data_IF_993499505729
#
_entry.id   IF_993499505729
#
_cell.length_a   1.000
_cell.length_b   1.000
_cell.length_c   1.000
_cell.angle_alpha   90.00
_cell.angle_beta   90.00
_cell.angle_gamma   90.00
#
_symmetry.space_group_name_H-M   'P 1'
#
loop_
_entity.id
_entity.type
_entity.pdbx_description
1 polymer ?
#
# COMPACT_ATOMS: atom_id res chain seq x y z
N UNK A 1 -19.61 -52.94 -29.13
CA UNK A 1 -19.69 -51.91 -28.45
C UNK A 1 -18.10 -51.64 -27.76
N UNK A 2 -17.23 -50.43 -27.77
CA UNK A 2 -16.52 -50.23 -27.10
C UNK A 2 -16.43 -49.23 -25.25
N UNK A 3 -15.59 -49.63 -24.73
CA UNK A 3 -15.64 -49.08 -23.42
C UNK A 3 -15.13 -47.32 -23.57
N UNK A 4 -16.25 -46.30 -23.55
CA UNK A 4 -15.57 -45.03 -23.68
C UNK A 4 -14.13 -44.83 -22.38
N UNK A 5 -12.88 -44.30 -22.99
CA UNK A 5 -12.07 -43.83 -21.84
C UNK A 5 -12.29 -42.26 -21.16
N UNK A 6 -12.67 -42.53 -19.86
CA UNK A 6 -12.46 -41.35 -18.69
C UNK A 6 -10.81 -41.04 -18.60
N UNK A 7 -10.70 -39.64 -19.02
CA UNK A 7 -9.70 -39.10 -17.98
C UNK A 7 -9.95 -38.33 -16.87
N UNK A 8 -9.38 -38.41 -15.76
CA UNK A 8 -9.74 -37.14 -15.12
C UNK A 8 -8.41 -36.42 -14.63
N UNK A 9 -8.22 -35.45 -14.88
CA UNK A 9 -7.24 -34.54 -15.12
C UNK A 9 -7.32 -34.16 -13.35
N UNK A 10 -6.12 -34.51 -12.35
CA UNK A 10 -5.52 -34.12 -11.59
C UNK A 10 -5.01 -32.95 -11.77
N UNK A 11 -5.33 -31.39 -11.77
CA UNK A 11 -4.73 -30.25 -11.84
C UNK A 11 -4.29 -30.54 -10.25
N UNK A 12 -2.89 -30.80 -9.78
CA UNK A 12 -2.69 -30.13 -8.71
C UNK A 12 -2.60 -28.96 -8.38
N UNK A 13 -3.71 -28.91 -7.46
CA UNK A 13 -3.83 -27.55 -6.50
C UNK A 13 -2.47 -27.25 -5.63
N UNK A 14 -1.90 -26.12 -6.32
CA UNK A 14 -0.81 -25.32 -5.08
C UNK A 14 -0.99 -25.00 -3.87
N UNK A 15 -0.55 -25.68 -2.42
CA UNK A 15 -0.71 -26.13 -1.48
C UNK A 15 -1.22 -24.28 -0.63
N UNK A 16 -2.25 -24.07 -0.53
CA UNK A 16 -2.57 -22.79 0.35
C UNK A 16 -1.99 -22.76 1.48
N UNK A 17 -0.91 -21.86 1.93
CA UNK A 17 -0.51 -21.33 2.99
C UNK A 17 -1.53 -21.17 3.87
N UNK A 18 -1.52 -22.11 5.10
CA UNK A 18 -1.95 -22.00 6.24
C UNK A 18 -1.64 -20.71 7.00
N UNK A 19 -2.67 -19.74 6.97
CA UNK A 19 -2.22 -18.77 8.07
C UNK A 19 -1.94 -19.28 9.86
N UNK A 20 -0.98 -19.06 10.61
CA UNK A 20 -1.00 -18.94 12.15
C UNK A 20 -2.11 -18.11 13.13
N UNK A 21 -2.22 -18.98 14.14
CA UNK A 21 -3.18 -18.32 15.13
C UNK A 21 -2.76 -17.07 15.24
N UNK A 22 -1.54 -16.04 15.43
CA UNK A 22 -0.86 -14.88 15.39
C UNK A 22 -1.55 -14.20 14.33
N UNK A 23 -0.99 -14.65 13.36
CA UNK A 23 -1.21 -14.14 12.29
C UNK A 23 -3.25 -13.86 11.70
N UNK A 24 -3.59 -14.24 12.75
CA UNK A 24 -5.20 -14.52 12.66
C UNK A 24 -5.72 -13.19 13.34
N UNK A 25 -5.14 -13.50 14.14
CA UNK A 25 -5.30 -12.67 15.81
C UNK A 25 -5.30 -10.97 14.96
N UNK A 26 -3.90 -10.83 14.48
CA UNK A 26 -3.91 -9.28 14.29
C UNK A 26 -4.07 -8.91 12.75
N UNK A 27 -4.78 -10.27 11.81
CA UNK A 27 -5.90 -9.73 10.56
C UNK A 27 -5.24 -9.74 9.65
N UNK A 28 -3.60 -10.66 9.86
CA UNK A 28 -2.39 -10.66 8.49
C UNK A 28 -2.75 -11.79 7.83
N UNK A 29 -2.47 -11.38 6.41
CA UNK A 29 -2.41 -12.66 5.26
C UNK A 29 -1.74 -13.44 5.70
N UNK A 30 -1.48 -14.92 4.99
CA UNK A 30 -0.76 -15.78 4.93
C UNK A 30 0.73 -15.37 4.51
N UNK A 31 0.66 -14.31 3.31
CA UNK A 31 1.62 -13.38 2.76
C UNK A 31 2.67 -12.71 3.94
N UNK A 32 2.17 -11.65 4.08
CA UNK A 32 2.61 -10.87 5.21
C UNK A 32 3.07 -11.69 6.00
N UNK A 33 2.19 -12.82 6.56
CA UNK A 33 2.92 -13.33 7.89
C UNK A 33 4.44 -13.89 7.49
N UNK A 34 4.42 -14.55 6.04
CA UNK A 34 5.46 -15.06 5.54
C UNK A 34 7.14 -14.00 5.25
N UNK A 35 6.02 -12.66 5.11
CA UNK A 35 7.44 -11.55 5.10
C UNK A 35 7.78 -11.02 6.36
N UNK A 36 6.66 -11.02 7.16
CA UNK A 36 7.46 -10.73 8.65
C UNK A 36 8.42 -11.42 9.48
N UNK A 37 8.01 -12.78 8.80
CA UNK A 37 8.98 -13.92 9.37
C UNK A 37 10.44 -14.30 8.93
N UNK A 38 10.36 -13.81 7.19
CA UNK A 38 11.33 -13.70 7.05
C UNK A 38 12.41 -11.98 7.36
N UNK A 39 11.69 -11.45 7.23
CA UNK A 39 12.35 -10.07 7.58
C UNK A 39 12.57 -10.15 9.23
N UNK A 40 12.67 -10.69 10.28
CA UNK A 40 13.00 -10.88 11.35
C UNK A 40 13.69 -11.79 11.01
N UNK A 41 13.58 -13.04 10.44
CA UNK A 41 14.75 -14.01 10.57
C UNK A 41 16.19 -13.70 10.00
N UNK A 42 16.39 -12.87 9.05
CA UNK A 42 17.52 -12.04 8.66
C UNK A 42 18.10 -11.32 9.18
N UNK A 43 17.91 -10.87 10.79
CA UNK A 43 18.47 -10.38 11.27
C UNK A 43 18.40 -10.98 13.21
N UNK A 44 17.44 -11.67 13.38
CA UNK A 44 17.59 -12.71 14.54
C UNK A 44 18.56 -13.40 14.99
N UNK A 45 18.67 -13.49 16.21
CA UNK A 45 20.39 -13.86 16.79
C UNK A 45 19.33 -15.83 17.82
N UNK A 46 19.77 -16.53 17.41
CA UNK A 46 19.16 -18.05 18.69
C UNK A 46 18.89 -17.38 20.43
N UNK A 47 18.13 -18.03 20.70
CA UNK A 47 18.09 -18.13 21.88
C UNK A 47 17.37 -18.94 22.47
N UNK A 48 17.93 -19.25 23.60
CA UNK A 48 17.14 -20.75 24.71
C UNK A 48 15.89 -20.22 24.96
N UNK A 49 14.82 -21.06 24.34
CA UNK A 49 13.43 -20.96 24.98
C UNK A 49 12.78 -20.12 24.14
N UNK A 50 13.37 -19.44 22.71
CA UNK A 50 12.98 -18.29 21.76
C UNK A 50 13.26 -19.17 20.44
N UNK A 51 11.69 -20.11 20.49
CA UNK A 51 11.43 -20.89 18.74
C UNK A 51 11.50 -20.13 17.61
N UNK A 52 11.70 -18.94 17.77
CA UNK A 52 12.07 -17.89 16.12
C UNK A 52 13.46 -17.27 16.43
N UNK A 53 14.17 -17.65 17.45
CA UNK A 53 14.87 -16.42 17.78
C UNK A 53 14.61 -14.71 18.67
N UNK A 54 15.63 -14.30 18.85
CA UNK A 54 15.35 -12.69 19.57
C UNK A 54 15.92 -11.56 18.08
N UNK A 55 15.53 -10.86 17.84
CA UNK A 55 16.10 -10.20 17.06
C UNK A 55 16.74 -8.39 17.79
N UNK A 56 17.83 -8.47 17.86
CA UNK A 56 18.92 -7.30 18.56
C UNK A 56 18.33 -5.88 18.75
N UNK A 57 17.95 -5.17 19.57
CA UNK A 57 17.18 -3.98 19.56
C UNK A 57 17.91 -3.07 18.81
N UNK A 58 18.89 -3.12 18.48
CA UNK A 58 19.49 -1.94 17.39
C UNK A 58 19.41 -2.73 15.87
N UNK A 59 18.90 -3.68 15.66
CA UNK A 59 18.58 -4.56 14.55
C UNK A 59 17.12 -3.87 14.11
N UNK A 60 16.38 -3.68 14.79
CA UNK A 60 15.03 -3.52 14.78
C UNK A 60 15.05 -2.48 13.60
N UNK A 61 15.04 -1.48 13.57
CA UNK A 61 15.13 -0.54 12.63
C UNK A 61 15.37 -1.16 11.07
N UNK A 62 16.74 -2.24 10.84
CA UNK A 62 16.93 -2.96 9.50
C UNK A 62 15.94 -3.68 9.36
N UNK A 63 15.09 -4.38 10.56
CA UNK A 63 14.51 -5.61 9.51
C UNK A 63 12.86 -5.17 9.87
N UNK A 64 12.83 -3.52 9.87
CA UNK A 64 11.52 -3.02 9.35
C UNK A 64 11.66 -2.41 7.68
N UNK A 65 12.70 -2.08 8.01
CA UNK A 65 13.47 -1.19 6.65
C UNK A 65 13.44 -2.73 5.63
N UNK A 66 13.51 -3.55 5.96
CA UNK A 66 13.82 -5.54 4.73
C UNK A 66 12.39 -5.48 4.61
N UNK A 67 11.42 -5.45 5.66
CA UNK A 67 10.13 -5.81 5.42
C UNK A 67 9.28 -4.48 4.82
N UNK A 68 9.85 -3.33 4.16
CA UNK A 68 8.97 -2.75 3.48
C UNK A 68 8.39 -1.48 4.23
N UNK A 69 8.07 -1.82 5.64
CA UNK A 69 7.53 -0.78 6.43
C UNK A 69 8.21 -0.18 7.67
N UNK A 70 9.29 0.85 6.83
CA UNK A 70 10.46 1.43 7.83
C UNK A 70 9.35 2.82 9.03
N UNK A 71 10.14 2.60 9.51
CA UNK A 71 9.14 3.46 10.83
C UNK A 71 9.66 5.14 10.08
N UNK A 72 8.37 6.23 10.00
CA UNK A 72 8.20 7.16 9.63
C UNK A 72 9.21 8.23 10.33
N UNK A 73 9.09 8.15 11.32
CA UNK A 73 10.33 9.40 11.80
C UNK A 73 11.42 8.48 13.37
N UNK A 74 12.69 8.98 13.63
CA UNK A 74 12.83 8.55 14.81
C UNK A 74 12.01 8.64 16.34
N UNK A 75 11.26 9.38 16.14
CA UNK A 75 10.23 9.25 17.57
C UNK A 75 9.18 8.20 17.70
N UNK A 76 8.75 7.84 15.92
CA UNK A 76 8.27 6.52 16.10
C UNK A 76 8.92 5.28 16.57
N UNK A 77 9.89 5.24 15.58
CA UNK A 77 11.60 3.87 15.99
C UNK A 77 11.60 4.56 17.78
N UNK A 78 11.38 5.21 18.41
CA UNK A 78 11.97 5.19 19.82
C UNK A 78 10.77 4.48 20.30
N UNK A 79 9.52 4.79 20.27
CA UNK A 79 8.40 4.28 20.66
C UNK A 79 8.32 2.78 20.18
N UNK A 80 8.01 2.58 18.92
CA UNK A 80 9.00 1.00 18.53
C UNK A 80 9.54 0.10 19.95
N UNK A 81 10.96 0.47 20.02
CA UNK A 81 11.65 0.35 20.58
C UNK A 81 11.34 0.03 22.07
N UNK A 82 10.49 1.09 22.47
CA UNK A 82 10.48 0.76 23.93
C UNK A 82 9.37 -0.21 23.80
N UNK A 83 8.41 -0.42 23.18
CA UNK A 83 7.52 -1.18 23.10
C UNK A 83 8.30 -2.71 23.30
N UNK A 84 9.18 -2.79 22.47
CA UNK A 84 9.52 -4.29 21.95
C UNK A 84 10.65 -4.33 23.13
N UNK A 85 10.78 -3.37 23.88
CA UNK A 85 12.06 -3.82 25.07
C UNK A 85 11.81 -3.05 26.29
N UNK A 86 10.49 -3.08 26.83
CA UNK A 86 10.46 -2.44 27.73
C UNK A 86 11.08 -2.43 29.30
N UNK A 87 12.18 -3.66 29.12
CA UNK A 87 13.66 -4.00 30.67
C UNK A 87 14.15 -3.76 29.97
N UNK A 88 14.82 -3.40 29.01
CA UNK A 88 16.39 -2.76 28.54
C UNK A 88 16.83 -4.34 28.36
N UNK A 89 16.28 -5.77 28.03
CA UNK A 89 17.33 -6.58 28.02
C UNK A 89 18.28 -6.85 26.55
N UNK A 90 17.69 -5.71 26.18
CA UNK A 90 18.57 -5.21 24.56
C UNK A 90 17.87 -6.56 22.85
N UNK A 91 17.00 -6.97 23.14
CA UNK A 91 16.28 -7.40 21.82
C UNK A 91 15.08 -7.45 22.21
N UNK A 92 14.30 -7.98 21.05
CA UNK A 92 12.78 -7.94 21.07
C UNK A 92 12.30 -9.34 20.67
N UNK A 93 11.37 -10.11 21.40
CA UNK A 93 10.78 -11.39 20.56
C UNK A 93 9.86 -11.45 19.77
N UNK A 94 10.00 -12.55 18.93
CA UNK A 94 9.29 -12.40 17.40
C UNK A 94 7.75 -11.75 17.68
N UNK A 95 7.10 -12.16 18.75
CA UNK A 95 4.99 -11.78 19.05
C UNK A 95 5.02 -10.44 18.99
N UNK A 96 5.91 -9.43 20.06
CA UNK A 96 5.70 -8.47 19.92
C UNK A 96 5.88 -7.42 18.53
N UNK A 97 7.32 -8.17 17.90
CA UNK A 97 7.56 -7.58 16.56
C UNK A 97 6.93 -7.57 15.53
N UNK A 98 6.03 -8.70 15.44
CA UNK A 98 4.87 -9.28 14.67
C UNK A 98 3.55 -8.22 14.85
N UNK A 99 3.10 -8.06 15.78
CA UNK A 99 2.20 -7.21 16.46
C UNK A 99 2.67 -5.64 15.64
N UNK A 100 4.00 -5.19 16.16
CA UNK A 100 3.99 -3.94 15.25
C UNK A 100 4.31 -3.86 13.69
N UNK A 101 4.66 -5.04 13.12
CA UNK A 101 4.97 -5.21 11.70
C UNK A 101 3.32 -5.14 11.33
N UNK A 102 2.41 -5.88 11.70
CA UNK A 102 0.69 -5.99 11.36
C UNK A 102 0.07 -4.69 11.61
N UNK A 103 0.59 -3.57 12.69
CA UNK A 103 -0.16 -2.36 12.18
C UNK A 103 0.71 -1.77 11.78
N UNK A 104 1.26 -1.66 11.08
CA UNK A 104 2.29 -1.18 10.35
C UNK A 104 1.70 -1.51 8.44
N UNK A 105 1.29 -2.89 7.72
CA UNK A 105 0.46 -2.92 7.62
C UNK A 105 -0.94 -2.32 7.13
N UNK A 106 -1.20 -2.44 8.21
CA UNK A 106 -2.99 -2.04 8.68
C UNK A 106 -2.88 -0.42 8.18
N UNK A 107 -2.17 0.32 8.85
CA UNK A 107 -1.91 1.94 8.25
C UNK A 107 -1.56 1.91 6.85
N UNK A 108 -0.90 1.55 6.43
CA UNK A 108 0.00 1.92 5.19
C UNK A 108 -1.96 1.41 4.02
N UNK A 109 -2.69 0.37 4.40
CA UNK A 109 -3.35 -0.43 3.50
C UNK A 109 -4.71 1.08 4.14
N UNK A 110 -5.09 1.61 5.15
CA UNK A 110 -5.93 2.35 5.41
C UNK A 110 -6.01 3.75 4.79
N UNK A 111 -4.26 4.06 5.32
CA UNK A 111 -3.86 5.26 4.16
C UNK A 111 -3.97 5.33 2.71
N UNK A 112 -3.86 4.15 2.19
CA UNK A 112 -4.07 3.89 0.89
C UNK A 112 -5.31 3.60 -0.09
N UNK A 113 -6.55 3.23 1.12
CA UNK A 113 -8.14 3.25 0.96
C UNK A 113 -8.76 4.34 0.72
N UNK A 114 -8.55 5.51 2.34
CA UNK A 114 -8.56 6.37 2.25
C UNK A 114 -8.51 7.13 1.24
N UNK A 115 -7.15 7.28 0.78
CA UNK A 115 -6.59 7.88 -0.37
C UNK A 115 -7.44 7.61 -1.77
N UNK A 116 -7.48 6.28 -2.21
CA UNK A 116 -8.29 6.30 -3.44
C UNK A 116 -9.34 6.51 -3.49
N UNK A 117 -10.35 6.84 -1.76
CA UNK A 117 -11.67 7.05 -1.82
C UNK A 117 -11.71 8.59 -2.26
N UNK A 118 -10.83 9.35 -1.36
CA UNK A 118 -10.75 10.87 -1.79
C UNK A 118 -10.54 11.26 -3.43
N UNK A 119 -9.93 10.16 -3.70
CA UNK A 119 -9.17 10.80 -5.45
C UNK A 119 -10.42 10.43 -6.31
N UNK A 120 -10.96 9.24 -5.69
CA UNK A 120 -12.89 9.09 -6.59
C UNK A 120 -13.51 9.89 -6.59
N UNK A 121 -13.71 10.60 -5.22
CA UNK A 121 -14.45 11.22 -4.94
C UNK A 121 -14.13 12.87 -5.74
N UNK A 122 -13.19 13.14 -5.57
CA UNK A 122 -12.40 14.26 -6.55
C UNK A 122 -12.92 14.51 -7.90
N UNK A 123 -12.09 13.00 -8.27
CA UNK A 123 -12.43 12.74 -9.80
C UNK A 123 -13.46 12.75 -10.41
N UNK A 124 -14.74 12.60 -9.74
CA UNK A 124 -16.36 12.56 -9.82
C UNK A 124 -16.62 13.88 -9.91
N UNK A 125 -16.38 14.79 -9.20
CA UNK A 125 -16.57 16.01 -9.16
C UNK A 125 -16.30 16.63 -10.32
N UNK A 126 -14.92 16.56 -10.88
CA UNK A 126 -14.18 17.17 -12.02
C UNK A 126 -15.31 16.57 -12.79
N UNK A 127 -15.48 14.81 -13.53
CA UNK A 127 -16.13 15.07 -14.26
C UNK A 127 -17.77 14.73 -14.27
N UNK A 128 -18.10 15.83 -13.40
CA UNK A 128 -19.47 16.19 -12.68
C UNK A 128 -20.73 14.81 -12.92
N UNK A 129 -19.93 13.63 -12.25
CA UNK A 129 -20.59 12.19 -12.19
C UNK A 129 -20.61 11.36 -13.46
N UNK A 130 -20.08 11.74 -14.11
CA UNK A 130 -19.86 10.47 -15.66
C UNK A 130 -18.62 9.87 -15.76
N UNK A 131 -18.71 8.85 -16.45
CA UNK A 131 -18.10 7.66 -16.75
C UNK A 131 -17.03 8.40 -17.77
N UNK A 132 -15.89 7.79 -17.33
CA UNK A 132 -14.94 8.40 -17.88
C UNK A 132 -14.09 9.12 -17.43
N UNK A 133 -12.71 10.02 -18.78
CA UNK A 133 -11.48 10.75 -18.26
C UNK A 133 -12.27 12.64 -17.88
N UNK A 134 -11.57 12.75 -17.68
CA UNK A 134 -11.45 14.40 -17.55
C UNK A 134 -11.00 14.81 -19.17
N UNK A 135 -12.57 15.52 -19.79
CA UNK A 135 -12.54 16.19 -20.92
C UNK A 135 -12.13 17.98 -20.75
N UNK A 136 -11.97 17.81 -21.66
CA UNK A 136 -11.59 19.73 -22.28
C UNK A 136 -12.88 20.72 -21.63
N UNK A 137 -14.19 19.68 -21.80
CA UNK A 137 -15.33 20.08 -21.25
C UNK A 137 -15.27 20.46 -20.30
N UNK A 138 -15.00 19.39 -19.57
CA UNK A 138 -15.10 19.53 -18.10
C UNK A 138 -14.23 20.35 -17.41
N UNK A 139 -12.71 20.59 -17.65
CA UNK A 139 -11.57 21.91 -17.47
C UNK A 139 -12.47 23.37 -17.61
N UNK A 140 -13.45 23.55 -18.90
CA UNK A 140 -14.06 24.75 -19.28
C UNK A 140 -14.92 24.91 -18.26
N UNK A 141 -15.87 23.88 -17.64
CA UNK A 141 -16.84 23.80 -17.02
C UNK A 141 -16.07 24.83 -15.64
N UNK A 142 -14.79 23.79 -14.86
CA UNK A 142 -14.87 24.30 -13.77
C UNK A 142 -14.30 25.73 -13.26
N UNK A 143 -13.46 25.80 -14.60
CA UNK A 143 -12.91 27.15 -14.57
C UNK A 143 -13.55 28.58 -14.75
N UNK A 144 -14.97 27.97 -15.81
CA UNK A 144 -16.24 29.01 -15.29
C UNK A 144 -16.89 29.24 -13.79
N UNK A 145 -16.94 27.93 -13.25
CA UNK A 145 -17.48 27.86 -12.06
C UNK A 145 -16.59 28.81 -10.88
N UNK A 146 -15.25 28.38 -11.05
CA UNK A 146 -14.41 29.01 -10.33
C UNK A 146 -14.03 30.77 -11.00
N UNK A 147 -14.09 31.43 -11.75
CA UNK A 147 -14.59 32.69 -12.82
C UNK A 147 -12.71 32.92 -12.68
N UNK A 148 -12.23 31.61 -13.54
CA UNK A 148 -11.10 32.03 -13.96
C UNK A 148 -10.85 31.94 -15.52
N UNK A 149 -10.15 33.15 -16.52
CA UNK A 149 -10.29 33.30 -17.60
C UNK A 149 -9.00 32.60 -17.56
N UNK A 150 -9.34 31.06 -18.43
CA UNK A 150 -8.30 30.54 -19.04
C UNK A 150 -8.78 29.93 -20.66
N UNK A 151 -7.70 30.44 -21.38
CA UNK A 151 -7.75 30.07 -22.96
C UNK A 151 -7.70 28.67 -23.13
N UNK A 152 -8.42 28.31 -24.21
CA UNK A 152 -8.26 27.00 -24.70
C UNK A 152 -7.64 26.09 -25.05
N UNK A 153 -6.20 27.21 -25.22
CA UNK A 153 -4.97 26.68 -25.89
C UNK A 153 -3.98 26.22 -24.25
N UNK A 154 -4.26 26.97 -23.24
CA UNK A 154 -3.89 26.24 -21.96
C UNK A 154 -4.44 25.40 -21.48
N UNK A 155 -5.88 25.19 -21.54
CA UNK A 155 -6.62 24.08 -21.15
C UNK A 155 -6.34 22.72 -22.03
N UNK A 156 -5.89 22.89 -23.45
CA UNK A 156 -5.26 21.66 -24.24
C UNK A 156 -4.19 21.40 -23.14
N UNK A 157 -3.09 22.19 -22.92
CA UNK A 157 -1.62 21.93 -22.43
C UNK A 157 -2.06 21.66 -21.15
N UNK A 158 -2.70 21.62 -20.49
CA UNK A 158 -3.24 21.02 -18.95
C UNK A 158 -3.65 19.76 -19.23
N UNK A 159 -4.38 18.84 -20.01
CA UNK A 159 -4.61 17.65 -20.53
C UNK A 159 -3.43 16.94 -20.76
N UNK A 160 -2.75 17.98 -21.93
CA UNK A 160 -1.65 17.09 -22.61
C UNK A 160 -0.32 16.99 -21.17
N UNK A 161 0.01 17.89 -20.64
CA UNK A 161 0.79 17.36 -18.92
C UNK A 161 0.60 16.54 -18.39
N UNK A 162 -0.88 16.75 -17.94
CA UNK A 162 -1.35 15.51 -17.32
C UNK A 162 -1.10 13.89 -17.45
N UNK A 163 -1.61 13.85 -18.95
CA UNK A 163 -1.54 12.94 -19.64
C UNK A 163 -0.30 12.25 -20.31
N UNK A 164 0.98 12.82 -20.06
CA UNK A 164 2.33 12.91 -20.51
C UNK A 164 2.36 12.90 -22.42
N UNK A 165 1.34 13.37 -22.57
CA UNK A 165 0.88 14.52 -24.49
C UNK A 165 0.45 13.36 -25.30
N UNK A 166 -0.14 12.23 -24.70
CA UNK A 166 -1.06 10.98 -25.43
C UNK A 166 -1.88 11.71 -26.44
N UNK A 167 -2.74 13.09 -25.54
CA UNK A 167 -3.44 13.76 -27.24
C UNK A 167 -4.51 13.73 -25.97
N UNK A 168 -4.76 15.06 -26.50
CA UNK A 168 -6.27 15.99 -25.39
C UNK A 168 -7.45 15.02 -25.52
N UNK A 169 -7.67 14.20 -26.92
CA UNK A 169 -8.98 13.52 -26.98
C UNK A 169 -9.09 12.66 -25.89
N UNK A 170 -8.38 12.08 -25.48
CA UNK A 170 -8.24 10.56 -24.49
C UNK A 170 -8.57 11.11 -23.39
N UNK A 171 -8.15 12.79 -22.87
CA UNK A 171 -8.56 13.17 -21.63
C UNK A 171 -7.73 12.41 -20.70
N UNK A 172 -7.61 12.71 -19.32
CA UNK A 172 -7.62 12.58 -17.84
C UNK A 172 -7.53 11.58 -17.66
N UNK A 173 -7.34 10.31 -17.22
CA UNK A 173 -7.51 9.03 -16.26
C UNK A 173 -7.40 9.35 -14.48
N UNK A 174 -8.12 8.43 -14.14
CA UNK A 174 -8.01 8.40 -12.29
C UNK A 174 -6.24 8.37 -11.87
N UNK A 175 -5.76 7.43 -12.54
CA UNK A 175 -4.37 7.47 -12.42
C UNK A 175 -3.37 8.90 -12.35
N UNK A 176 -3.55 9.54 -13.45
CA UNK A 176 -3.02 10.31 -14.29
C UNK A 176 -3.68 11.82 -13.21
N UNK A 177 -4.64 12.02 -12.92
CA UNK A 177 -5.52 12.87 -12.41
C UNK A 177 -4.60 12.90 -10.66
N UNK A 178 -4.41 11.28 -10.20
CA UNK A 178 -4.00 11.42 -8.84
C UNK A 178 -2.11 11.77 -9.13
N UNK A 179 -1.79 11.91 -9.84
CA UNK A 179 -0.53 11.77 -10.19
C UNK A 179 -0.49 13.99 -10.20
N UNK A 180 -1.02 14.38 -10.94
CA UNK A 180 -0.99 15.63 -10.76
C UNK A 180 -1.17 16.25 -9.94
N UNK A 181 -2.61 15.59 -8.68
CA UNK A 181 -2.70 16.51 -7.54
C UNK A 181 -1.69 16.19 -6.74
N UNK A 182 -1.37 15.18 -6.42
CA UNK A 182 0.47 15.12 -5.68
C UNK A 182 1.53 15.91 -5.70
N UNK A 183 1.75 15.95 -7.37
CA UNK A 183 2.45 17.04 -7.69
C UNK A 183 2.25 18.45 -7.26
N UNK A 184 1.10 18.83 -7.38
CA UNK A 184 0.46 20.09 -6.80
C UNK A 184 0.13 19.97 -5.32
N UNK A 185 0.68 19.11 -4.32
CA UNK A 185 0.96 19.02 -3.27
C UNK A 185 -0.63 18.89 -2.32
N UNK A 186 -1.49 18.63 -3.19
CA UNK A 186 -3.29 18.47 -2.35
C UNK A 186 -3.29 17.37 -1.97
N UNK A 187 -2.63 16.14 -2.05
CA UNK A 187 -2.54 14.80 -0.94
C UNK A 187 -1.42 14.49 -0.58
N UNK A 188 -0.68 13.91 0.43
CA UNK A 188 0.21 13.33 1.16
C UNK A 188 0.69 12.28 1.01
#
# INVERSE_FOLDING_TARGET
>A
MPPKRKAPTSATAAPKTRQSKLAKEHNVTAQEEGEIREAFSLFAEPMDGEKHGVLPIDDVKSALIALGVPPSSHVELKEFISILDPENDGYATFEPFFAICALKFHTREHDSDAHRVEVEEAFRLFTNGQDGPITLAHLRRVAAVLKEDVDEELLKDMILEANGGVGVARGVGVEEFDGVMKSAGVWR
#
